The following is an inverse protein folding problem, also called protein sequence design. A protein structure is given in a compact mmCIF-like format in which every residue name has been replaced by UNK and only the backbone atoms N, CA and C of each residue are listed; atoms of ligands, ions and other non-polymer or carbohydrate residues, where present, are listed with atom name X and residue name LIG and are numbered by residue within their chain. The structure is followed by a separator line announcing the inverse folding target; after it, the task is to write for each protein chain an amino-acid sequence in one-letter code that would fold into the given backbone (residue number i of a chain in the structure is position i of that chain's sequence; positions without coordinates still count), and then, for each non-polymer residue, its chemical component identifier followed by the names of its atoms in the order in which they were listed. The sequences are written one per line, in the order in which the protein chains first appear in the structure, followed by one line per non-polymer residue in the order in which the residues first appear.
data_IF_347506819906
#
_entry.id   IF_347506819906
#
_cell.length_a   1.000
_cell.length_b   1.000
_cell.length_c   1.000
_cell.angle_alpha   90.00
_cell.angle_beta   90.00
_cell.angle_gamma   90.00
#
_symmetry.space_group_name_H-M   'P 1'
#
loop_
_entity.id
_entity.type
_entity.pdbx_description
1 polymer ?
#
# COMPACT_ATOMS: atom_id res chain seq x y z
N UNK A 1 33.56 -33.82 23.59
CA UNK A 1 33.36 -34.23 22.62
C UNK A 1 33.45 -32.79 22.18
N UNK A 2 34.14 -32.12 21.14
CA UNK A 2 34.45 -31.19 20.51
C UNK A 2 33.23 -31.56 19.24
N UNK A 3 31.98 -30.14 19.21
CA UNK A 3 31.32 -30.73 18.31
C UNK A 3 31.82 -29.90 17.05
N UNK A 4 31.93 -30.27 15.87
CA UNK A 4 32.36 -30.26 14.48
C UNK A 4 31.56 -29.07 14.14
N UNK A 5 32.25 -27.83 14.15
CA UNK A 5 31.40 -26.68 13.55
C UNK A 5 31.32 -26.58 12.19
N UNK A 6 30.14 -27.49 11.97
CA UNK A 6 29.95 -27.62 10.11
C UNK A 6 29.77 -26.15 9.89
N UNK A 7 28.89 -25.51 10.49
CA UNK A 7 28.51 -23.87 9.51
C UNK A 7 29.80 -23.03 9.55
N UNK A 8 30.78 -22.65 10.20
CA UNK A 8 31.90 -22.50 9.89
C UNK A 8 33.13 -23.17 8.62
N UNK A 9 32.37 -24.39 8.36
CA UNK A 9 32.79 -25.06 7.26
C UNK A 9 32.51 -24.74 5.68
N UNK A 10 31.44 -23.91 6.10
CA UNK A 10 30.77 -23.60 4.73
C UNK A 10 31.39 -22.72 3.83
N UNK A 11 31.41 -22.93 2.51
CA UNK A 11 31.96 -21.37 1.57
C UNK A 11 31.43 -20.05 1.98
N UNK A 12 32.44 -18.88 1.67
CA UNK A 12 32.22 -17.64 2.16
C UNK A 12 30.78 -16.95 1.35
N UNK A 13 30.66 -17.64 0.22
CA UNK A 13 29.01 -17.05 -0.45
C UNK A 13 27.50 -17.24 -0.12
N UNK A 14 28.31 -18.48 1.05
CA UNK A 14 26.98 -19.83 1.50
C UNK A 14 26.61 -18.55 2.89
N UNK A 15 27.96 -18.27 3.47
CA UNK A 15 28.20 -17.75 4.69
C UNK A 15 27.68 -16.40 4.23
N UNK A 16 27.80 -15.84 3.94
CA UNK A 16 27.19 -14.45 3.14
C UNK A 16 25.52 -14.29 2.89
N UNK A 17 25.26 -15.39 1.93
CA UNK A 17 24.18 -15.88 2.19
C UNK A 17 23.04 -15.72 3.17
N UNK A 18 23.70 -16.39 4.23
CA UNK A 18 23.23 -16.80 5.34
C UNK A 18 22.72 -15.44 6.09
N UNK A 19 23.94 -14.75 6.28
CA UNK A 19 24.25 -13.47 6.63
C UNK A 19 22.77 -12.51 6.40
N UNK A 20 22.29 -12.56 4.74
CA UNK A 20 21.37 -12.26 3.75
C UNK A 20 20.07 -11.52 4.52
N UNK A 21 19.91 -12.72 4.95
CA UNK A 21 18.54 -13.03 5.81
C UNK A 21 18.54 -12.62 7.12
N UNK A 22 19.95 -11.55 7.83
CA UNK A 22 19.74 -11.09 8.83
C UNK A 22 19.44 -9.58 8.76
N UNK A 23 18.92 -8.88 9.90
CA UNK A 23 19.42 -7.86 9.93
C UNK A 23 20.49 -7.22 10.18
N UNK A 24 20.82 -5.94 9.34
CA UNK A 24 22.95 -5.66 9.20
C UNK A 24 23.18 -5.53 10.51
N UNK A 25 23.01 -5.02 11.90
CA UNK A 25 23.38 -5.16 13.11
C UNK A 25 23.42 -6.86 13.73
N UNK A 26 22.64 -7.22 13.25
CA UNK A 26 23.02 -8.67 13.67
C UNK A 26 24.22 -9.41 13.04
N UNK A 27 23.66 -9.55 11.62
CA UNK A 27 25.22 -9.74 11.02
C UNK A 27 26.38 -9.09 11.06
N UNK A 28 26.33 -7.72 12.06
CA UNK A 28 27.40 -7.61 12.58
C UNK A 28 27.85 -7.82 13.38
N UNK A 29 26.92 -8.53 14.77
CA UNK A 29 27.13 -9.07 15.75
C UNK A 29 28.16 -10.49 15.48
N UNK A 30 27.87 -10.98 14.73
CA UNK A 30 28.50 -12.73 14.55
C UNK A 30 29.86 -12.60 14.18
N UNK A 31 30.06 -11.21 13.68
CA UNK A 31 32.14 -10.84 13.23
C UNK A 31 32.90 -11.51 14.88
N UNK A 32 32.32 -11.76 16.03
CA UNK A 32 32.80 -12.15 17.34
C UNK A 32 32.40 -13.49 17.66
N UNK A 33 32.39 -14.29 16.37
CA UNK A 33 31.75 -15.75 16.68
C UNK A 33 33.50 -16.48 16.36
N UNK A 34 34.16 -15.83 15.16
CA UNK A 34 35.51 -16.07 14.98
C UNK A 34 36.42 -15.45 14.47
N UNK A 35 37.51 -15.55 13.90
CA UNK A 35 38.34 -14.56 13.05
C UNK A 35 38.21 -14.54 11.38
N UNK A 36 37.12 -15.99 10.99
CA UNK A 36 36.12 -16.47 10.14
C UNK A 36 35.38 -15.10 9.60
N UNK A 37 34.38 -14.75 10.74
CA UNK A 37 33.19 -13.82 10.53
C UNK A 37 33.86 -12.94 10.52
N UNK A 38 34.58 -12.36 10.83
CA UNK A 38 34.96 -11.26 11.32
C UNK A 38 34.47 -9.90 10.04
N UNK A 39 34.51 -10.54 9.00
CA UNK A 39 34.28 -9.33 7.98
C UNK A 39 33.49 -9.48 6.67
N UNK A 40 32.62 -10.92 7.08
CA UNK A 40 32.06 -11.25 6.35
C UNK A 40 30.63 -10.80 6.28
N UNK A 41 29.92 -9.89 7.30
CA UNK A 41 28.94 -8.78 6.63
C UNK A 41 29.25 -7.68 5.66
N UNK A 42 30.76 -7.62 5.69
CA UNK A 42 30.72 -6.47 4.50
C UNK A 42 30.75 -7.02 3.42
N UNK A 43 30.66 -8.17 2.51
CA UNK A 43 30.19 -8.43 1.49
C UNK A 43 28.48 -9.37 1.49
N UNK A 44 27.64 -9.03 2.44
CA UNK A 44 26.33 -9.28 2.48
C UNK A 44 26.09 -8.45 1.39
N UNK A 45 24.99 -9.17 0.27
CA UNK A 45 24.58 -8.23 -0.42
C UNK A 45 23.05 -7.28 -0.50
N UNK A 46 22.96 -6.87 1.29
CA UNK A 46 21.77 -6.73 1.21
C UNK A 46 22.13 -5.53 2.98
N UNK A 47 21.47 -4.31 3.06
CA UNK A 47 21.24 -3.53 3.91
C UNK A 47 19.92 -3.27 4.58
N UNK A 48 19.91 -3.44 5.98
CA UNK A 48 18.80 -3.33 6.53
C UNK A 48 19.38 -2.41 8.40
N UNK A 49 18.94 -1.23 7.68
CA UNK A 49 19.87 -0.25 8.64
C UNK A 49 18.07 0.64 9.55
N UNK A 50 18.37 0.29 10.59
CA UNK A 50 17.59 0.87 11.46
C UNK A 50 17.71 1.76 12.68
N UNK A 51 17.36 3.29 12.34
CA UNK A 51 18.39 4.27 13.26
C UNK A 51 16.58 4.76 14.29
N UNK A 52 15.65 4.24 13.91
CA UNK A 52 14.74 4.99 14.83
C UNK A 52 14.71 4.13 15.79
N UNK A 53 15.73 3.33 16.19
CA UNK A 53 16.07 2.43 17.49
C UNK A 53 16.91 3.12 18.42
N UNK A 54 17.51 4.35 17.30
CA UNK A 54 18.22 5.39 18.47
C UNK A 54 17.44 6.41 19.41
N UNK A 55 17.68 6.50 20.30
CA UNK A 55 16.92 7.57 21.34
C UNK A 55 17.29 8.82 21.05
N UNK A 56 16.38 9.97 20.90
CA UNK A 56 16.67 11.38 20.46
C UNK A 56 17.58 11.79 21.32
N UNK A 57 17.69 12.06 22.36
CA UNK A 57 19.02 12.59 23.16
C UNK A 57 20.33 12.04 22.78
N UNK A 58 20.38 10.84 22.08
CA UNK A 58 21.66 9.82 21.62
C UNK A 58 22.63 10.49 20.41
N UNK A 59 22.89 11.66 20.22
CA UNK A 59 23.37 11.88 19.11
C UNK A 59 24.81 11.79 18.85
N UNK A 60 25.36 11.36 19.89
CA UNK A 60 26.99 10.41 19.80
C UNK A 60 26.29 8.90 19.51
N UNK A 61 25.67 8.09 19.66
CA UNK A 61 25.31 7.08 19.06
C UNK A 61 24.57 7.30 17.72
N UNK A 62 23.89 8.45 17.45
CA UNK A 62 23.92 8.50 15.81
C UNK A 62 24.88 8.85 15.03
N UNK A 63 26.02 9.78 15.63
CA UNK A 63 27.06 10.24 14.42
C UNK A 63 28.07 8.91 14.43
N UNK A 64 28.51 8.09 15.66
CA UNK A 64 29.02 6.89 15.67
C UNK A 64 28.17 5.79 14.45
N UNK A 65 26.74 5.62 14.60
CA UNK A 65 26.03 4.52 13.81
C UNK A 65 26.33 4.92 12.33
N UNK A 66 26.00 6.66 11.71
CA UNK A 66 26.69 7.00 10.54
C UNK A 66 27.83 6.93 10.46
N UNK A 67 29.15 7.30 10.77
CA UNK A 67 30.23 6.73 10.35
C UNK A 67 30.49 5.10 10.22
N UNK A 68 29.52 4.29 11.06
CA UNK A 68 29.68 3.02 10.61
C UNK A 68 29.19 2.84 9.32
N UNK A 69 27.92 3.25 8.72
CA UNK A 69 27.69 3.37 7.65
C UNK A 69 28.76 3.54 6.83
N UNK A 70 28.84 5.16 6.71
CA UNK A 70 30.27 5.37 5.64
C UNK A 70 31.42 4.42 5.92
N UNK A 71 31.97 3.97 6.69
CA UNK A 71 33.10 2.99 6.72
C UNK A 71 32.73 1.62 5.93
N UNK A 72 31.50 1.56 5.81
CA UNK A 72 30.78 0.07 5.57
C UNK A 72 30.68 0.33 4.12
N UNK A 73 30.04 1.36 3.48
CA UNK A 73 30.13 2.24 2.25
C UNK A 73 31.58 1.87 1.41
N UNK A 74 32.62 2.52 2.31
CA UNK A 74 33.82 2.61 1.77
C UNK A 74 34.66 1.17 1.64
N UNK A 75 34.29 0.53 2.28
CA UNK A 75 35.21 -0.57 2.91
C UNK A 75 34.65 -1.77 1.55
N UNK A 76 33.86 -1.53 0.87
CA UNK A 76 33.59 -2.55 -0.43
C UNK A 76 32.73 -1.91 -1.70
N UNK A 77 33.63 -0.71 -2.23
CA UNK A 77 32.62 0.42 -3.04
C UNK A 77 32.33 -0.28 -4.17
N UNK A 78 32.83 -1.24 -4.75
CA UNK A 78 32.63 -2.33 -6.07
C UNK A 78 31.39 -3.58 -5.55
N UNK A 79 31.24 -3.48 -4.25
CA UNK A 79 30.29 -4.39 -4.02
C UNK A 79 28.65 -4.46 -3.89
N UNK A 80 28.11 -5.31 -5.01
CA UNK A 80 26.37 -4.38 -5.16
C UNK A 80 25.81 -4.71 -4.21
N UNK A 81 25.27 -3.83 -4.11
CA UNK A 81 23.89 -4.04 -3.23
C UNK A 81 22.00 -4.67 -3.78
N UNK A 82 21.82 -5.35 -3.37
CA UNK A 82 20.65 -5.81 -4.50
C UNK A 82 19.62 -4.94 -3.51
N UNK A 83 19.72 -5.09 -2.07
CA UNK A 83 18.37 -4.94 -1.37
C UNK A 83 19.09 -4.07 -0.18
N UNK A 84 18.40 -2.85 -0.29
CA UNK A 84 18.69 -1.87 0.99
C UNK A 84 17.36 -1.32 1.70
N UNK A 85 17.63 -1.69 2.76
CA UNK A 85 15.76 -1.45 3.54
C UNK A 85 16.74 -0.59 4.47
N UNK A 86 15.87 0.95 4.79
CA UNK A 86 16.63 1.86 5.65
C UNK A 86 15.27 2.41 6.32
N UNK A 87 14.96 2.48 7.74
CA UNK A 87 14.04 3.36 8.85
C UNK A 87 14.57 4.32 9.11
N UNK A 88 14.44 5.64 9.14
CA UNK A 88 15.12 6.51 9.73
C UNK A 88 13.95 7.10 10.83
N UNK A 89 14.13 8.08 11.56
CA UNK A 89 13.58 8.97 12.21
C UNK A 89 13.54 10.37 11.63
N UNK A 90 12.78 10.95 11.84
CA UNK A 90 12.72 12.61 11.51
C UNK A 90 14.05 12.95 11.40
N UNK A 91 14.34 14.22 9.77
CA UNK A 91 14.81 14.85 9.88
C UNK A 91 16.50 15.37 10.03
N UNK A 92 17.09 14.70 11.11
CA UNK A 92 18.17 15.04 12.15
C UNK A 92 19.81 14.28 11.27
N UNK A 93 19.00 14.14 9.94
CA UNK A 93 20.40 13.56 9.13
C UNK A 93 20.68 13.70 7.96
N UNK A 94 21.29 14.95 8.22
CA UNK A 94 22.11 15.85 7.18
C UNK A 94 22.89 14.76 6.59
N UNK A 95 23.20 14.76 4.93
CA UNK A 95 23.95 13.94 4.57
C UNK A 95 22.89 12.17 4.19
N UNK A 96 22.48 12.25 5.26
CA UNK A 96 21.74 10.35 4.69
C UNK A 96 21.23 9.98 3.45
N UNK A 97 20.84 11.29 2.58
CA UNK A 97 20.07 11.44 1.31
C UNK A 97 21.36 10.95 0.36
N UNK A 98 22.49 11.50 0.67
CA UNK A 98 23.91 11.00 0.04
C UNK A 98 24.63 9.64 0.24
N UNK A 99 24.01 9.03 1.50
CA UNK A 99 24.56 7.42 1.22
C UNK A 99 23.25 6.89 0.85
N UNK A 100 21.84 7.25 0.81
CA UNK A 100 20.71 6.45 -0.11
C UNK A 100 21.23 6.49 -1.69
N UNK A 101 22.02 7.73 -1.77
CA UNK A 101 22.26 7.77 -3.54
C UNK A 101 23.83 6.99 -3.49
N UNK A 102 24.49 6.72 -2.81
CA UNK A 102 25.81 5.93 -2.97
C UNK A 102 24.78 4.60 -2.98
N UNK A 103 24.51 4.29 -1.90
CA UNK A 103 23.83 2.64 -2.08
C UNK A 103 22.93 2.23 -3.69
N UNK A 104 22.23 3.21 -3.96
CA UNK A 104 21.58 3.59 -5.56
C UNK A 104 22.27 2.79 -6.24
N UNK A 105 23.45 3.64 -6.58
CA UNK A 105 24.78 3.92 -7.50
C UNK A 105 24.95 2.30 -7.79
N UNK A 106 25.46 1.46 -6.51
CA UNK A 106 25.67 -0.10 -5.58
C UNK A 106 24.86 -0.91 -6.87
N UNK A 107 23.89 -0.75 -7.50
CA UNK A 107 23.23 -1.82 -8.49
C UNK A 107 22.18 -2.22 -7.58
N UNK A 108 21.42 -1.32 -6.17
CA UNK A 108 20.33 -1.27 -5.73
C UNK A 108 18.86 -2.00 -6.61
N UNK A 109 18.71 -3.20 -6.77
CA UNK A 109 16.82 -3.59 -7.00
C UNK A 109 15.65 -3.28 -6.43
N UNK A 110 15.85 -3.57 -4.71
CA UNK A 110 14.98 -3.96 -3.50
C UNK A 110 15.45 -2.58 -2.87
N UNK A 111 14.60 -1.22 -2.91
CA UNK A 111 15.10 -0.20 -1.99
C UNK A 111 13.69 0.09 -1.23
N UNK A 112 13.31 0.09 0.09
CA UNK A 112 12.59 0.86 1.33
C UNK A 112 12.85 1.43 2.13
N UNK A 113 12.51 2.48 2.44
CA UNK A 113 12.87 3.70 2.80
C UNK A 113 11.96 4.35 3.44
N UNK A 114 11.40 4.25 4.66
CA UNK A 114 10.68 4.55 5.82
C UNK A 114 10.91 5.86 7.03
N UNK A 115 10.31 6.56 6.51
CA UNK A 115 10.76 7.93 7.61
C UNK A 115 9.87 7.87 8.39
N UNK A 116 10.17 8.11 10.08
CA UNK A 116 8.71 7.94 10.34
C UNK A 116 8.44 9.41 11.31
N UNK A 117 7.93 9.73 11.43
CA UNK A 117 7.27 11.14 12.01
C UNK A 117 6.95 11.02 13.10
N UNK A 118 7.72 10.84 14.36
CA UNK A 118 6.54 10.73 15.86
C UNK A 118 5.94 12.13 16.51
N UNK A 119 4.65 12.07 16.28
CA UNK A 119 3.76 12.51 17.00
C UNK A 119 3.81 13.10 18.24
N UNK A 120 4.99 14.26 18.10
CA UNK A 120 5.16 14.80 19.74
C UNK A 120 3.59 15.39 19.68
N UNK A 121 3.22 15.36 20.76
CA UNK A 121 1.98 15.66 21.78
C UNK A 121 1.89 17.07 21.73
N UNK A 122 2.88 17.98 21.09
CA UNK A 122 3.14 19.16 21.50
C UNK A 122 2.51 20.03 20.82
N UNK A 123 1.78 20.74 19.93
CA UNK A 123 1.03 21.17 19.19
C UNK A 123 1.69 22.92 18.50
N UNK A 124 3.22 22.27 19.11
CA UNK A 124 4.13 23.57 18.03
C UNK A 124 4.62 23.44 17.01
N UNK A 125 3.98 23.88 15.89
CA UNK A 125 4.76 23.85 14.62
C UNK A 125 5.69 23.00 13.70
N UNK A 126 5.79 22.49 13.76
CA UNK A 126 7.08 21.47 13.38
C UNK A 126 6.72 20.67 12.15
N UNK A 127 6.39 21.42 11.13
CA UNK A 127 6.47 20.77 9.50
C UNK A 127 7.27 19.61 9.75
N UNK A 128 6.76 18.97 9.30
CA UNK A 128 8.05 17.07 9.24
C UNK A 128 9.01 17.63 7.96
N UNK A 129 10.10 18.13 8.35
CA UNK A 129 10.92 17.87 7.38
C UNK A 129 11.34 16.63 6.87
N UNK A 130 10.19 17.02 5.25
CA UNK A 130 10.68 15.83 4.56
C UNK A 130 11.96 15.50 3.57
N UNK A 131 12.69 14.60 3.78
CA UNK A 131 13.93 14.18 3.40
C UNK A 131 13.31 13.95 1.99
N UNK A 132 13.63 14.51 0.73
CA UNK A 132 13.70 14.58 -0.67
C UNK A 132 14.41 13.34 -1.24
N UNK A 133 14.22 12.64 -1.45
CA UNK A 133 14.90 11.27 -2.36
C UNK A 133 16.05 11.64 -3.31
N UNK A 134 17.54 11.10 -3.37
CA UNK A 134 18.83 11.51 -4.13
C UNK A 134 17.91 11.53 -5.83
N UNK A 135 18.78 12.51 -6.90
CA UNK A 135 18.64 12.64 -7.82
C UNK A 135 18.65 11.62 -8.66
N UNK A 136 19.01 10.76 -8.54
CA UNK A 136 20.08 9.02 -8.96
C UNK A 136 19.03 8.44 -8.85
N UNK A 137 17.85 8.19 -8.53
CA UNK A 137 16.83 7.85 -7.93
C UNK A 137 16.64 7.56 -9.31
N UNK A 138 15.95 8.53 -9.62
CA UNK A 138 14.97 8.90 -11.17
C UNK A 138 15.51 8.33 -12.50
N UNK A 139 16.88 7.94 -12.14
CA UNK A 139 17.76 7.22 -13.50
C UNK A 139 18.39 5.77 -13.15
N UNK A 140 17.91 5.38 -11.84
CA UNK A 140 18.40 4.01 -11.90
C UNK A 140 17.85 3.05 -12.47
N UNK A 141 18.65 1.91 -13.58
CA UNK A 141 18.77 1.45 -14.02
C UNK A 141 18.43 -0.17 -13.60
N UNK A 142 18.90 -0.20 -12.27
CA UNK A 142 18.51 -1.71 -11.80
C UNK A 142 17.63 -1.83 -10.73
N UNK A 143 16.97 -0.25 -10.09
CA UNK A 143 16.26 -0.77 -9.30
C UNK A 143 14.68 -1.63 -10.11
N UNK A 144 13.79 -2.71 -9.11
CA UNK A 144 12.62 -3.19 -9.62
C UNK A 144 12.00 -3.43 -8.60
N UNK A 145 12.21 -2.82 -7.42
CA UNK A 145 11.00 -2.34 -5.82
C UNK A 145 11.39 -1.38 -5.73
N UNK A 146 10.54 -0.30 -5.45
CA UNK A 146 10.66 0.57 -4.70
C UNK A 146 9.43 0.45 -3.93
N UNK A 147 9.97 1.15 -2.35
CA UNK A 147 9.01 1.40 -1.65
C UNK A 147 9.52 2.95 -0.56
N UNK A 148 8.65 4.04 -0.34
CA UNK A 148 8.75 5.08 0.36
C UNK A 148 7.93 5.13 1.23
N UNK A 149 8.08 5.47 2.72
CA UNK A 149 6.93 5.66 3.23
C UNK A 149 7.69 6.99 4.66
N UNK A 150 6.39 7.80 4.17
CA UNK A 150 6.46 9.45 5.07
C UNK A 150 7.87 9.86 4.57
N UNK A 151 8.13 10.13 3.04
CA UNK A 151 9.54 10.39 2.62
C UNK A 151 9.22 11.39 1.43
N UNK A 152 10.10 11.89 0.39
CA UNK A 152 9.76 13.20 -0.21
C UNK A 152 10.62 12.32 -2.07
N UNK A 153 9.54 13.38 -2.65
CA UNK A 153 9.94 13.08 -4.38
C UNK A 153 10.21 14.33 -4.77
N UNK A 154 10.94 14.91 -5.03
CA UNK A 154 11.60 16.19 -5.56
C UNK A 154 11.42 16.06 -7.42
N UNK A 155 11.19 17.40 -7.83
CA UNK A 155 11.01 17.26 -9.55
C UNK A 155 12.32 16.78 -10.56
N UNK A 156 12.58 15.90 -10.81
CA UNK A 156 13.58 16.12 -11.17
C UNK A 156 13.60 16.33 -13.15
N UNK A 157 14.71 16.61 -13.42
CA UNK A 157 14.47 16.97 -15.07
C UNK A 157 14.27 15.65 -15.93
N UNK A 158 14.27 15.25 -15.65
CA UNK A 158 14.05 13.50 -16.17
C UNK A 158 13.60 12.51 -15.19
N UNK A 159 12.79 11.44 -15.59
CA UNK A 159 12.98 10.11 -15.25
C UNK A 159 13.05 9.05 -16.21
N UNK A 160 14.23 8.18 -15.47
CA UNK A 160 14.53 7.26 -16.71
C UNK A 160 14.52 5.78 -15.11
N UNK A 161 13.63 4.50 -15.33
CA UNK A 161 13.83 4.01 -14.25
C UNK A 161 13.20 1.99 -15.06
N UNK A 162 13.76 1.72 -16.14
CA UNK A 162 13.35 1.04 -16.57
C UNK A 162 13.42 -0.64 -16.25
N UNK A 163 13.54 -0.75 -15.62
CA UNK A 163 13.61 -1.79 -14.64
C UNK A 163 12.53 -1.97 -13.28
N UNK A 164 12.06 -1.09 -13.14
CA UNK A 164 11.32 -0.88 -11.90
C UNK A 164 9.56 -1.29 -11.96
N UNK A 165 9.26 -2.48 -11.75
CA UNK A 165 7.60 -3.11 -11.67
C UNK A 165 7.31 -2.67 -10.65
N UNK A 166 7.60 -2.34 -9.38
CA UNK A 166 7.01 -2.28 -8.09
C UNK A 166 7.40 -0.92 -7.78
N UNK A 167 5.81 0.11 -7.21
CA UNK A 167 6.08 1.36 -6.82
C UNK A 167 5.61 1.98 -5.74
N UNK A 168 5.53 1.31 -4.41
CA UNK A 168 4.69 1.84 -3.05
C UNK A 168 5.14 2.71 -2.73
N UNK A 169 4.72 4.18 -2.63
CA UNK A 169 4.26 5.35 -1.71
C UNK A 169 3.11 5.42 -0.90
N UNK A 170 4.19 5.50 0.53
CA UNK A 170 2.87 5.56 1.51
C UNK A 170 3.72 6.82 2.14
N UNK A 171 2.60 7.98 2.18
CA UNK A 171 2.29 9.37 2.53
C UNK A 171 3.93 10.12 2.59
N UNK A 172 4.05 9.99 0.95
CA UNK A 172 5.49 10.25 -0.03
C UNK A 172 4.93 12.35 -0.59
N UNK A 173 5.44 12.86 0.28
CA UNK A 173 5.29 14.38 -0.61
C UNK A 173 6.18 14.57 -1.92
N UNK A 174 4.98 14.68 -2.79
CA UNK A 174 5.63 15.01 -4.28
C UNK A 174 5.62 16.26 -4.63
N UNK A 175 6.63 16.63 -5.46
CA UNK A 175 6.79 17.95 -6.20
C UNK A 175 6.77 17.59 -7.90
N UNK A 176 7.12 16.06 -7.81
CA UNK A 176 6.82 15.34 -9.54
C UNK A 176 5.61 15.02 -9.86
N UNK A 177 5.26 15.21 -11.25
CA UNK A 177 4.21 15.09 -11.57
C UNK A 177 4.33 13.67 -11.82
N UNK A 178 2.82 13.06 -11.01
CA UNK A 178 2.86 11.38 -11.14
C UNK A 178 3.15 11.02 -12.89
N UNK A 179 2.42 11.73 -13.55
CA UNK A 179 2.53 11.33 -15.43
C UNK A 179 4.02 11.54 -15.75
N UNK A 180 4.85 12.07 -15.45
CA UNK A 180 6.29 12.21 -15.40
C UNK A 180 7.53 11.03 -14.77
N UNK A 181 6.79 10.67 -13.34
CA UNK A 181 7.30 9.50 -13.20
C UNK A 181 6.94 7.97 -13.47
N UNK A 182 5.67 8.22 -13.73
CA UNK A 182 4.90 6.91 -14.47
C UNK A 182 5.80 6.41 -15.71
N UNK A 183 5.82 8.26 -16.68
CA UNK A 183 6.32 7.73 -18.22
C UNK A 183 7.23 7.30 -18.06
N UNK A 184 8.62 7.66 -17.14
CA UNK A 184 9.99 6.97 -17.05
C UNK A 184 9.69 5.72 -16.38
N UNK A 185 8.74 4.97 -16.36
CA UNK A 185 8.86 3.70 -15.70
C UNK A 185 7.68 2.49 -16.69
N UNK A 186 8.73 2.41 -18.06
CA UNK A 186 7.46 1.21 -18.86
C UNK A 186 7.44 -0.09 -18.45
N UNK A 187 7.82 -0.66 -17.86
CA UNK A 187 7.55 -1.93 -17.19
C UNK A 187 6.98 -1.84 -15.87
N UNK A 188 6.27 -0.63 -15.40
CA UNK A 188 5.65 -0.56 -13.97
C UNK A 188 4.48 -1.71 -14.20
N UNK A 189 4.28 -2.48 -13.29
CA UNK A 189 3.17 -4.03 -13.19
C UNK A 189 2.33 -3.49 -11.99
N UNK A 190 2.90 -2.68 -10.89
CA UNK A 190 2.04 -2.27 -9.92
C UNK A 190 2.51 -0.96 -8.98
N UNK A 191 1.15 -0.09 -8.81
CA UNK A 191 1.39 1.34 -8.09
C UNK A 191 0.26 1.03 -6.64
N UNK A 192 1.39 1.28 -5.88
CA UNK A 192 0.58 1.36 -4.79
C UNK A 192 0.85 2.81 -4.27
N UNK A 193 -0.22 4.00 -3.75
CA UNK A 193 -0.40 5.26 -3.76
C UNK A 193 -1.18 5.02 -2.28
N UNK A 194 -1.06 5.50 -1.03
CA UNK A 194 -1.21 5.45 0.08
C UNK A 194 -0.73 6.77 0.76
N UNK A 195 -2.19 7.68 0.97
CA UNK A 195 -1.97 8.88 1.56
C UNK A 195 -3.10 9.15 2.31
N UNK A 196 -2.47 9.64 3.79
CA UNK A 196 -3.52 10.21 4.68
C UNK A 196 -3.77 11.73 3.95
N UNK A 197 -4.85 11.67 4.09
CA UNK A 197 -6.05 12.81 2.93
C UNK A 197 -6.40 13.38 4.47
N UNK A 198 -6.38 13.09 5.71
CA UNK A 198 -6.89 14.09 6.89
C UNK A 198 -6.06 15.57 7.25
N UNK A 199 -4.39 15.55 6.94
CA UNK A 199 -3.96 16.30 7.42
C UNK A 199 -4.47 17.57 6.62
N UNK A 200 -5.16 18.03 7.24
CA UNK A 200 -5.79 19.57 7.37
C UNK A 200 -4.81 20.96 6.94
N UNK A 201 -3.40 20.37 7.64
CA UNK A 201 -2.54 21.35 7.46
C UNK A 201 -1.64 20.82 6.04
N UNK A 202 -1.72 20.13 5.54
CA UNK A 202 -1.08 19.59 3.80
C UNK A 202 -1.97 20.48 2.83
N UNK A 203 -3.16 21.01 3.23
CA UNK A 203 -4.10 21.96 2.21
C UNK A 203 -3.60 22.82 1.96
N UNK A 204 -2.25 23.53 2.66
CA UNK A 204 -1.86 25.00 2.38
C UNK A 204 -0.40 24.74 1.27
N UNK A 205 -0.65 24.01 0.83
CA UNK A 205 0.91 24.08 0.20
C UNK A 205 1.40 22.82 -1.04
N UNK A 206 -0.38 21.94 -1.15
CA UNK A 206 -0.30 21.21 -2.14
C UNK A 206 -1.64 21.38 -3.02
N UNK A 207 -1.00 22.34 -4.04
CA UNK A 207 -1.76 22.43 -5.31
C UNK A 207 -2.45 20.99 -5.84
N UNK A 208 -3.25 20.27 -5.68
CA UNK A 208 -3.57 19.00 -6.31
C UNK A 208 -2.96 18.74 -7.44
N UNK A 209 -1.66 17.94 -7.38
CA UNK A 209 -0.89 17.83 -8.80
C UNK A 209 -1.66 16.47 -9.20
N UNK A 210 -2.58 16.85 -10.18
CA UNK A 210 -3.69 15.98 -11.22
C UNK A 210 -2.82 14.21 -11.32
N UNK A 211 -3.24 13.30 -10.61
CA UNK A 211 -2.79 12.27 -11.11
C UNK A 211 -3.08 11.55 -12.36
N UNK A 212 -2.15 12.31 -13.33
CA UNK A 212 -2.18 11.36 -14.64
C UNK A 212 -1.27 10.17 -14.58
N UNK A 213 -2.09 8.83 -14.89
CA UNK A 213 -1.55 7.86 -14.94
C UNK A 213 -1.59 7.23 -16.81
N UNK A 214 -0.26 7.22 -16.77
CA UNK A 214 -0.36 6.26 -18.52
C UNK A 214 0.62 5.31 -18.41
N UNK A 215 -0.03 3.95 -18.16
CA UNK A 215 1.29 2.59 -18.20
C UNK A 215 0.37 1.35 -18.98
N UNK A 216 0.76 0.76 -19.87
CA UNK A 216 0.56 0.20 -20.32
C UNK A 216 0.54 -1.14 -19.80
N UNK A 217 1.30 -1.00 -19.18
CA UNK A 217 2.04 -2.29 -18.19
C UNK A 217 1.86 -2.77 -16.47
N UNK A 218 1.13 -1.15 -16.46
CA UNK A 218 0.60 -1.47 -14.87
C UNK A 218 -0.81 -2.90 -14.82
N UNK A 219 -0.58 -3.55 -14.03
CA UNK A 219 -1.62 -5.16 -14.21
C UNK A 219 -2.39 -4.28 -12.51
N UNK A 220 -1.50 -4.27 -11.34
CA UNK A 220 -1.82 -3.80 -10.27
C UNK A 220 -1.70 -2.27 -9.84
N UNK A 221 -3.36 -1.81 -9.15
CA UNK A 221 -3.07 -0.45 -8.79
C UNK A 221 -3.79 -0.31 -7.50
N UNK A 222 -3.50 -0.08 -6.49
CA UNK A 222 -4.07 0.55 -4.86
C UNK A 222 -3.98 2.05 -4.76
N UNK A 223 -5.23 2.37 -4.19
CA UNK A 223 -5.21 3.42 -3.72
C UNK A 223 -5.81 3.72 -2.00
N UNK A 224 -5.27 4.38 -1.04
CA UNK A 224 -5.83 3.83 0.04
C UNK A 224 -5.80 4.69 1.24
N UNK A 225 -6.85 5.47 2.04
CA UNK A 225 -6.09 6.41 2.98
C UNK A 225 -5.76 5.19 4.19
N UNK A 226 -4.84 5.80 4.85
CA UNK A 226 -3.78 5.19 5.98
C UNK A 226 -4.76 4.92 7.54
N UNK A 227 -5.26 6.22 7.61
CA UNK A 227 -5.85 6.35 9.05
C UNK A 227 -7.58 6.88 8.98
N UNK A 228 -8.03 5.98 9.77
CA UNK A 228 -9.63 6.12 10.45
C UNK A 228 -9.08 7.85 11.32
N UNK A 229 -9.15 8.92 10.58
CA UNK A 229 -9.09 10.22 11.34
C UNK A 229 -10.88 10.31 11.81
N UNK A 230 -10.44 10.98 13.43
CA UNK A 230 -12.39 11.72 13.61
C UNK A 230 -12.33 13.09 12.75
N UNK A 231 -13.81 13.28 12.38
CA UNK A 231 -14.86 13.94 11.66
C UNK A 231 -14.25 15.37 11.97
N UNK A 232 -13.31 16.01 11.12
CA UNK A 232 -13.13 17.18 10.63
C UNK A 232 -14.12 17.91 10.12
N UNK A 233 -15.20 18.89 10.71
CA UNK A 233 -16.20 19.73 9.71
C UNK A 233 -15.24 20.43 8.92
N UNK A 234 -14.16 20.99 8.07
CA UNK A 234 -14.19 21.57 7.45
C UNK A 234 -14.58 21.34 5.89
N UNK A 235 -15.38 22.23 5.26
CA UNK A 235 -15.99 21.60 3.69
C UNK A 235 -15.08 22.61 3.32
N UNK A 236 -13.77 22.15 2.78
CA UNK A 236 -12.98 22.33 1.77
C UNK A 236 -13.29 21.65 0.18
N UNK A 237 -13.98 21.83 -0.52
CA UNK A 237 -14.43 21.33 -1.55
C UNK A 237 -13.26 21.49 -2.52
N UNK A 238 -12.37 20.41 -2.61
CA UNK A 238 -11.55 20.16 -3.92
C UNK A 238 -12.40 20.32 -5.09
N UNK A 239 -12.13 21.51 -6.08
CA UNK A 239 -12.38 20.94 -7.38
C UNK A 239 -11.44 20.51 -8.31
N UNK A 240 -11.79 19.14 -7.68
CA UNK A 240 -11.39 18.18 -8.77
C UNK A 240 -11.53 18.45 -10.36
N UNK A 241 -10.39 18.41 -11.54
CA UNK A 241 -10.94 18.86 -12.91
C UNK A 241 -11.56 17.35 -13.06
N UNK A 242 -12.31 17.36 -13.84
CA UNK A 242 -13.40 16.65 -14.56
C UNK A 242 -12.04 15.67 -15.60
N UNK A 243 -11.48 16.57 -16.70
CA UNK A 243 -10.59 16.27 -17.11
C UNK A 243 -9.32 15.05 -17.12
N UNK A 244 -8.87 15.90 -15.41
CA UNK A 244 -8.10 15.17 -14.93
C UNK A 244 -8.35 14.08 -14.47
N UNK A 245 -9.32 13.58 -13.48
CA UNK A 245 -9.94 12.54 -13.40
C UNK A 245 -10.09 11.21 -14.74
N UNK A 246 -10.58 12.18 -15.76
CA UNK A 246 -10.94 10.98 -17.20
C UNK A 246 -9.32 10.47 -17.22
N UNK A 247 -8.39 11.67 -17.55
CA UNK A 247 -7.07 10.95 -17.83
C UNK A 247 -6.73 10.07 -17.10
N UNK A 248 -6.59 9.97 -15.69
CA UNK A 248 -6.49 9.26 -14.59
C UNK A 248 -6.71 7.56 -14.76
N UNK A 249 -8.37 7.78 -14.91
CA UNK A 249 -9.22 6.75 -15.23
C UNK A 249 -8.54 5.92 -16.38
N UNK A 250 -8.64 6.92 -17.60
CA UNK A 250 -7.89 5.65 -18.60
C UNK A 250 -6.65 5.41 -18.36
N UNK A 251 -6.09 5.67 -17.72
CA UNK A 251 -4.23 5.35 -17.93
C UNK A 251 -4.57 3.74 -16.92
N UNK A 252 -5.48 3.57 -16.03
CA UNK A 252 -5.62 3.08 -14.75
C UNK A 252 -6.69 1.49 -15.78
N UNK A 253 -6.87 1.73 -16.73
CA UNK A 253 -8.69 1.11 -17.47
C UNK A 253 -8.13 -0.18 -17.78
N UNK A 254 -7.02 -0.83 -17.85
CA UNK A 254 -6.30 -2.13 -18.16
C UNK A 254 -5.76 -2.49 -17.11
N UNK A 255 -5.66 -2.40 -15.94
CA UNK A 255 -5.56 -3.00 -14.59
C UNK A 255 -6.39 -4.17 -14.58
N UNK A 256 -5.93 -5.50 -14.09
CA UNK A 256 -6.03 -6.61 -13.11
C UNK A 256 -6.98 -6.72 -11.92
N UNK A 257 -5.97 -6.01 -11.58
CA UNK A 257 -6.77 -5.78 -9.62
C UNK A 257 -6.22 -4.76 -9.19
N UNK A 258 -7.99 -4.05 -8.27
CA UNK A 258 -7.56 -2.61 -7.76
C UNK A 258 -7.94 -2.72 -6.51
N UNK A 259 -7.74 -2.05 -5.78
CA UNK A 259 -8.13 -1.31 -4.70
C UNK A 259 -8.10 -0.24 -4.21
N UNK A 260 -9.58 0.29 -4.36
CA UNK A 260 -9.67 1.81 -3.56
C UNK A 260 -10.29 2.06 -2.27
N UNK A 261 -10.01 3.25 -1.72
CA UNK A 261 -10.42 3.55 -0.69
C UNK A 261 -11.93 4.44 -0.75
N UNK A 262 -12.42 4.42 0.40
CA UNK A 262 -14.24 5.15 0.46
C UNK A 262 -14.23 6.61 -0.15
N UNK A 263 -13.20 6.72 -0.05
CA UNK A 263 -12.83 8.69 -0.46
C UNK A 263 -12.87 8.30 -1.80
N UNK A 264 -11.86 7.56 -2.90
CA UNK A 264 -11.99 7.26 -4.34
C UNK A 264 -13.38 6.77 -4.32
N UNK A 265 -14.29 6.51 -3.79
CA UNK A 265 -15.55 6.12 -4.35
C UNK A 265 -16.35 7.34 -4.73
N UNK A 266 -16.29 7.90 -3.22
CA UNK A 266 -16.87 8.96 -3.32
C UNK A 266 -16.53 9.92 -4.27
N UNK A 267 -15.33 10.13 -5.13
CA UNK A 267 -15.15 10.99 -6.36
C UNK A 267 -15.15 10.39 -7.13
N UNK A 268 -15.32 8.60 -7.57
CA UNK A 268 -15.72 8.03 -8.74
C UNK A 268 -17.27 8.11 -8.79
N UNK A 269 -18.36 8.29 -7.69
CA UNK A 269 -19.77 8.82 -7.41
C UNK A 269 -19.58 10.03 -8.24
N UNK A 270 -18.93 11.26 -7.92
CA UNK A 270 -18.97 12.80 -8.20
C UNK A 270 -18.74 12.75 -9.43
N UNK A 271 -17.86 11.87 -9.79
CA UNK A 271 -16.88 11.74 -11.41
C UNK A 271 -18.56 11.55 -11.98
N UNK A 272 -19.18 10.34 -11.58
CA UNK A 272 -20.13 9.49 -12.74
C UNK A 272 -21.58 10.72 -12.77
N UNK A 273 -21.32 11.47 -12.52
CA UNK A 273 -22.58 12.40 -12.31
C UNK A 273 -22.53 13.73 -13.62
N UNK A 274 -21.44 14.05 -13.92
CA UNK A 274 -20.94 14.42 -14.88
C UNK A 274 -20.04 14.09 -16.52
N UNK A 275 -19.92 13.00 -15.96
CA UNK A 275 -18.48 12.16 -17.03
C UNK A 275 -19.07 10.21 -16.86
N UNK A 276 -19.04 9.68 -18.06
CA UNK A 276 -18.81 7.99 -18.10
C UNK A 276 -17.44 7.85 -17.32
N UNK A 277 -17.63 7.16 -16.29
CA UNK A 277 -16.04 6.15 -15.88
C UNK A 277 -15.93 5.25 -16.97
N UNK A 278 -14.62 4.94 -17.32
CA UNK A 278 -14.36 4.18 -18.65
C UNK A 278 -14.83 2.85 -17.83
N UNK A 279 -14.92 2.01 -18.83
CA UNK A 279 -14.57 0.19 -18.66
C UNK A 279 -13.58 -0.12 -18.39
N UNK A 280 -13.48 -0.71 -17.34
CA UNK A 280 -12.24 -1.33 -16.55
C UNK A 280 -12.27 -3.05 -17.12
N UNK A 281 -12.25 -3.31 -18.48
CA UNK A 281 -12.41 -4.39 -19.21
C UNK A 281 -11.41 -5.89 -18.17
N UNK A 282 -10.27 -5.49 -17.89
CA UNK A 282 -9.30 -6.22 -17.23
C UNK A 282 -9.50 -6.37 -16.20
N UNK A 283 -9.91 -5.94 -15.64
CA UNK A 283 -10.51 -5.88 -14.46
C UNK A 283 -11.05 -7.35 -13.80
N UNK A 284 -10.29 -8.02 -12.60
CA UNK A 284 -10.99 -9.33 -12.50
C UNK A 284 -11.22 -9.49 -11.19
N UNK A 285 -10.66 -8.68 -10.21
CA UNK A 285 -9.88 -8.32 -8.76
C UNK A 285 -10.41 -7.49 -8.75
N UNK A 286 -11.61 -6.69 -7.76
CA UNK A 286 -11.09 -5.64 -7.02
C UNK A 286 -11.85 -5.67 -5.61
N UNK A 287 -11.15 -4.74 -4.80
CA UNK A 287 -11.62 -4.46 -3.33
C UNK A 287 -11.72 -3.01 -3.11
N UNK A 288 -12.94 -2.63 -2.69
CA UNK A 288 -13.43 -1.26 -2.83
C UNK A 288 -14.22 -1.09 -1.69
N UNK A 289 -13.46 -0.10 -0.84
CA UNK A 289 -14.29 0.57 0.66
C UNK A 289 -15.55 1.63 0.23
N UNK A 290 -16.67 1.03 0.82
CA UNK A 290 -17.48 2.10 1.12
C UNK A 290 -18.14 2.59 1.76
N UNK A 291 -18.65 3.94 2.11
CA UNK A 291 -19.25 4.36 3.27
C UNK A 291 -20.47 3.69 2.94
N UNK A 292 -21.74 3.63 4.22
CA UNK A 292 -22.61 3.15 4.12
C UNK A 292 -23.82 3.94 3.42
N UNK A 293 -23.44 5.10 3.29
CA UNK A 293 -24.42 5.89 2.66
C UNK A 293 -24.61 6.03 0.98
N UNK A 294 -23.14 5.43 0.51
CA UNK A 294 -22.82 5.40 -0.71
C UNK A 294 -23.25 3.83 -1.23
N UNK A 295 -23.59 3.43 -0.57
CA UNK A 295 -23.19 1.90 -0.97
C UNK A 295 -24.79 0.83 -1.69
N UNK A 296 -25.40 2.38 -2.50
CA UNK A 296 -26.86 2.55 -3.19
C UNK A 296 -25.34 2.64 -5.01
N UNK A 297 -24.51 3.40 -4.85
CA UNK A 297 -23.60 3.83 -5.79
C UNK A 297 -23.16 2.07 -6.52
N UNK A 298 -22.87 1.08 -5.37
CA UNK A 298 -21.99 -0.20 -5.70
C UNK A 298 -22.41 -0.55 -7.36
N UNK A 299 -24.10 -0.89 -7.35
CA UNK A 299 -24.12 -1.54 -8.76
C UNK A 299 -23.71 -0.63 -9.95
N UNK A 300 -24.41 0.53 -10.30
CA UNK A 300 -23.79 1.31 -11.12
C UNK A 300 -22.26 1.52 -10.92
N UNK A 301 -21.39 1.33 -10.55
CA UNK A 301 -19.71 1.51 -10.28
C UNK A 301 -19.43 -0.44 -10.75
N UNK A 302 -20.21 -1.06 -10.58
CA UNK A 302 -20.10 -2.60 -11.09
C UNK A 302 -20.24 -2.01 -12.40
N UNK A 303 -21.26 -1.85 -13.29
CA UNK A 303 -21.39 -1.54 -14.79
C UNK A 303 -20.10 -1.65 -15.71
N UNK A 304 -19.06 -0.78 -14.98
CA UNK A 304 -18.08 -0.56 -15.43
C UNK A 304 -17.06 -1.63 -15.21
N UNK A 305 -17.05 -3.00 -15.06
CA UNK A 305 -16.45 -4.04 -14.63
C UNK A 305 -17.26 -5.21 -14.89
N UNK A 306 -17.22 -5.29 -16.00
CA UNK A 306 -18.05 -6.24 -16.81
C UNK A 306 -17.40 -7.92 -16.61
N UNK A 307 -16.21 -7.81 -16.27
CA UNK A 307 -15.32 -9.17 -16.13
C UNK A 307 -15.36 -9.42 -14.68
N UNK A 308 -15.24 -8.99 -13.75
CA UNK A 308 -14.93 -8.86 -12.70
C UNK A 308 -15.34 -10.66 -11.88
N UNK A 309 -14.23 -11.27 -11.61
CA UNK A 309 -14.52 -12.45 -10.84
C UNK A 309 -14.79 -12.50 -9.12
N UNK A 310 -13.81 -11.52 -8.70
CA UNK A 310 -13.86 -11.60 -7.36
C UNK A 310 -13.97 -10.13 -6.68
N UNK A 311 -15.03 -10.01 -5.45
CA UNK A 311 -15.33 -8.59 -4.69
C UNK A 311 -15.01 -8.99 -3.90
N UNK A 312 -13.99 -7.77 -2.89
CA UNK A 312 -13.87 -7.64 -1.55
C UNK A 312 -14.66 -6.01 -1.32
N UNK A 313 -15.40 -6.24 -0.26
CA UNK A 313 -16.07 -5.26 -0.06
C UNK A 313 -16.29 -4.74 0.84
N UNK A 314 -15.90 -3.54 1.82
CA UNK A 314 -15.60 -3.20 2.63
C UNK A 314 -16.61 -2.14 3.11
N UNK A 315 -17.49 -2.44 4.06
CA UNK A 315 -18.47 -1.31 4.57
C UNK A 315 -17.83 -0.38 5.73
N UNK A 316 -17.99 0.95 5.58
CA UNK A 316 -17.85 1.53 6.72
C UNK A 316 -18.58 2.84 7.06
N UNK A 317 -18.99 2.94 8.39
CA UNK A 317 -19.83 3.77 8.69
C UNK A 317 -20.03 5.07 8.60
N UNK A 318 -21.26 5.51 7.88
CA UNK A 318 -20.96 7.35 7.90
C UNK A 318 -21.94 8.16 9.01
N UNK A 319 -22.19 8.88 9.64
CA UNK A 319 -23.01 9.36 10.34
C UNK A 319 -24.43 9.94 9.68
N UNK A 320 -24.16 9.97 8.05
CA UNK A 320 -25.40 10.59 7.40
C UNK A 320 -26.06 9.28 6.75
N UNK A 321 -26.80 8.51 7.54
CA UNK A 321 -27.60 7.14 7.39
C UNK A 321 -29.09 7.77 6.45
N UNK A 322 -29.00 7.34 4.86
CA UNK A 322 -29.75 7.44 4.30
C UNK A 322 -31.03 5.85 4.42
N UNK A 323 -32.26 6.84 5.19
CA UNK A 323 -33.27 5.19 5.36
C UNK A 323 -33.54 5.36 3.71
N UNK A 324 -33.75 3.83 3.56
CA UNK A 324 -33.92 3.33 2.03
C UNK A 324 -33.22 2.85 1.22
N UNK A 325 -32.01 2.27 1.65
CA UNK A 325 -30.98 2.09 0.79
C UNK A 325 -31.54 0.55 -0.19
N UNK A 326 -31.82 0.84 -1.19
CA UNK A 326 -32.24 -0.16 -2.18
C UNK A 326 -31.39 -0.26 -3.14
N UNK A 327 -30.60 -1.96 -3.07
CA UNK A 327 -29.91 -2.08 -4.77
C UNK A 327 -30.66 -2.52 -5.40
N UNK A 328 -30.86 -2.32 -6.26
CA UNK A 328 -32.12 -2.46 -7.71
C UNK A 328 -31.33 -3.27 -8.59
N UNK A 329 -30.61 -2.14 -9.04
CA UNK A 329 -29.93 -2.72 -10.60
C UNK A 329 -29.03 -3.74 -10.51
N UNK A 330 -29.26 -4.60 -11.49
CA UNK A 330 -28.26 -6.01 -11.82
C UNK A 330 -27.31 -5.94 -12.52
N UNK A 331 -25.68 -5.58 -12.49
CA UNK A 331 -24.72 -5.63 -13.39
C UNK A 331 -24.30 -6.72 -14.21
N UNK A 332 -23.92 -6.71 -14.90
CA UNK A 332 -23.56 -7.98 -15.86
C UNK A 332 -22.30 -8.77 -14.80
N UNK A 333 -21.64 -8.20 -14.95
CA UNK A 333 -20.96 -8.80 -13.90
C UNK A 333 -21.49 -9.83 -12.85
N UNK A 334 -22.40 -9.50 -11.46
CA UNK A 334 -22.99 -10.06 -10.94
C UNK A 334 -23.53 -11.24 -11.12
N UNK A 335 -24.41 -10.92 -12.52
CA UNK A 335 -25.38 -11.75 -12.62
C UNK A 335 -24.76 -13.17 -13.82
N UNK A 336 -23.16 -13.02 -13.96
CA UNK A 336 -22.80 -14.14 -14.61
C UNK A 336 -21.27 -14.05 -14.87
N UNK A 337 -20.42 -13.41 -13.91
CA UNK A 337 -18.96 -13.26 -14.00
C UNK A 337 -18.14 -13.49 -12.16
N UNK A 338 -18.84 -13.27 -11.64
CA UNK A 338 -18.63 -12.70 -10.65
C UNK A 338 -18.63 -14.37 -9.53
N UNK A 339 -18.10 -14.45 -9.00
CA UNK A 339 -17.44 -16.31 -8.34
C UNK A 339 -17.39 -16.11 -6.89
N UNK A 340 -16.22 -14.71 -6.47
CA UNK A 340 -16.34 -14.70 -5.48
C UNK A 340 -16.58 -13.44 -4.69
N UNK A 341 -17.54 -13.32 -3.66
CA UNK A 341 -17.79 -12.40 -2.89
C UNK A 341 -17.14 -12.51 -1.51
N UNK A 342 -16.71 -11.14 -1.27
CA UNK A 342 -16.41 -11.19 0.50
C UNK A 342 -16.94 -9.96 1.00
N UNK A 343 -17.54 -9.53 1.69
CA UNK A 343 -17.58 -8.26 2.36
C UNK A 343 -17.12 -8.56 4.21
N UNK A 344 -16.84 -7.37 4.30
CA UNK A 344 -15.92 -6.80 5.40
C UNK A 344 -16.24 -5.71 6.11
N UNK A 345 -16.84 -5.46 7.31
CA UNK A 345 -17.57 -4.81 7.78
C UNK A 345 -16.79 -4.41 9.39
N UNK A 346 -16.53 -3.02 9.58
CA UNK A 346 -16.03 -2.09 10.61
C UNK A 346 -17.23 -2.08 11.85
N UNK A 347 -17.85 -3.38 12.60
CA UNK A 347 -18.62 -2.49 13.83
C UNK A 347 -20.02 -2.24 14.08
N UNK A 348 -20.97 -2.61 14.30
CA UNK A 348 -22.29 -2.04 14.14
C UNK A 348 -24.00 -1.73 13.13
N UNK A 349 -23.09 -2.24 11.95
CA UNK A 349 -24.09 -2.01 10.96
C UNK A 349 -23.98 -4.01 10.08
N UNK A 350 -25.19 -4.12 11.03
CA UNK A 350 -26.12 -5.92 10.50
C UNK A 350 -26.47 -5.43 9.17
N UNK A 351 -27.62 -3.83 9.20
CA UNK A 351 -28.50 -3.85 7.88
C UNK A 351 -27.75 -3.69 6.82
N UNK A 352 -26.72 -2.88 6.70
CA UNK A 352 -25.84 -2.90 5.24
C UNK A 352 -24.82 -4.05 4.34
N UNK A 353 -24.64 -4.95 5.36
CA UNK A 353 -23.99 -6.25 5.10
C UNK A 353 -25.17 -6.77 4.91
N UNK A 354 -26.23 -7.23 5.64
CA UNK A 354 -26.98 -8.00 5.35
C UNK A 354 -27.80 -7.50 3.53
N UNK A 355 -28.40 -6.41 3.47
CA UNK A 355 -28.45 -5.97 2.19
C UNK A 355 -27.84 -6.58 0.96
N UNK A 356 -26.46 -5.94 1.32
CA UNK A 356 -25.19 -6.18 0.44
C UNK A 356 -25.70 -7.66 0.19
N UNK A 357 -25.06 -8.84 1.02
CA UNK A 357 -25.57 -10.13 1.38
C UNK A 357 -26.42 -10.84 0.44
N UNK A 358 -27.64 -10.42 0.70
CA UNK A 358 -28.97 -10.54 -0.25
C UNK A 358 -28.79 -9.75 -1.49
N UNK A 359 -28.30 -9.10 -1.70
CA UNK A 359 -28.34 -8.49 -3.18
C UNK A 359 -27.44 -9.82 -3.69
N UNK A 360 -26.02 -9.69 -3.48
CA UNK A 360 -25.29 -10.90 -4.18
C UNK A 360 -26.28 -11.87 -4.42
N UNK A 361 -26.28 -13.02 -3.33
CA UNK A 361 -26.90 -13.94 -3.17
C UNK A 361 -28.15 -14.19 -3.91
N UNK A 362 -29.37 -12.91 -4.05
CA UNK A 362 -30.52 -12.81 -4.91
C UNK A 362 -30.17 -13.14 -6.38
N UNK A 363 -28.82 -12.54 -6.44
CA UNK A 363 -28.87 -11.72 -8.48
C UNK A 363 -27.91 -12.48 -9.04
N UNK A 364 -27.00 -13.49 -8.02
CA UNK A 364 -25.49 -13.84 -8.67
C UNK A 364 -25.97 -15.55 -8.84
N UNK A 365 -25.63 -15.99 -10.46
CA UNK A 365 -25.92 -17.27 -10.87
C UNK A 365 -24.76 -17.59 -10.98
N UNK A 366 -23.49 -17.31 -10.88
CA UNK A 366 -22.65 -18.27 -10.89
C UNK A 366 -21.65 -17.90 -9.68
N UNK A 367 -22.34 -17.36 -8.74
CA UNK A 367 -21.54 -17.00 -7.87
C UNK A 367 -21.11 -18.39 -6.53
N UNK A 368 -19.60 -18.52 -6.39
CA UNK A 368 -19.22 -20.34 -5.78
C UNK A 368 -18.59 -19.76 -4.12
N UNK A 369 -18.44 -18.55 -3.85
CA UNK A 369 -18.08 -18.20 -2.41
C UNK A 369 -18.26 -16.88 -1.89
N UNK A 370 -19.43 -16.83 -0.95
CA UNK A 370 -19.78 -15.94 -0.21
C UNK A 370 -19.26 -15.79 1.30
N UNK A 371 -17.68 -14.80 1.40
CA UNK A 371 -17.39 -14.79 2.82
C UNK A 371 -17.85 -13.88 3.33
N UNK A 372 -17.91 -13.84 4.45
CA UNK A 372 -19.05 -12.69 5.71
C UNK A 372 -17.47 -12.53 6.72
N UNK A 373 -17.26 -11.43 6.53
CA UNK A 373 -16.09 -11.41 8.14
C UNK A 373 -16.18 -10.33 8.90
N UNK A 374 -16.82 -10.61 9.80
CA UNK A 374 -17.22 -9.91 11.04
C UNK A 374 -15.83 -9.32 11.75
N UNK A 375 -16.07 -8.06 12.39
CA UNK A 375 -15.10 -7.60 12.90
C UNK A 375 -14.69 -8.17 14.37
N UNK A 376 -13.23 -7.95 14.33
CA UNK A 376 -12.48 -8.70 15.56
C UNK A 376 -12.97 -8.40 17.61
N UNK A 377 -14.40 -7.89 17.51
CA UNK A 377 -14.14 -7.48 18.57
C UNK A 377 -15.74 -7.75 19.63
N UNK A 378 -16.00 -8.96 19.20
CA UNK A 378 -17.12 -9.49 20.15
C UNK A 378 -16.32 -10.98 20.42
N UNK A 379 -16.38 -10.90 21.66
CA UNK A 379 -16.50 -12.02 22.10
C UNK A 379 -17.04 -13.51 22.25
N UNK A 380 -18.11 -13.09 21.61
CA UNK A 380 -19.28 -13.75 21.87
C UNK A 380 -19.16 -14.73 21.11
N UNK A 381 -19.07 -16.21 20.92
CA UNK A 381 -19.84 -16.83 19.99
C UNK A 381 -21.16 -16.87 19.70
N UNK A 382 -22.04 -15.98 20.46
CA UNK A 382 -23.39 -15.77 19.64
C UNK A 382 -23.73 -15.25 18.34
N UNK A 383 -23.01 -14.38 17.75
CA UNK A 383 -22.86 -13.48 16.99
C UNK A 383 -22.90 -14.59 15.40
N UNK A 384 -21.88 -15.40 15.71
CA UNK A 384 -22.05 -16.40 14.46
C UNK A 384 -23.58 -17.35 13.97
N UNK A 385 -23.74 -17.75 14.82
CA UNK A 385 -25.19 -18.52 14.84
C UNK A 385 -26.44 -17.62 14.33
N UNK A 386 -26.55 -16.17 14.84
CA UNK A 386 -27.41 -14.90 14.26
C UNK A 386 -27.46 -14.94 12.75
N UNK A 387 -25.68 -14.91 12.69
CA UNK A 387 -25.49 -14.22 11.17
C UNK A 387 -26.01 -15.54 9.92
N UNK A 388 -25.63 -16.43 10.83
CA UNK A 388 -25.89 -17.68 10.17
C UNK A 388 -27.58 -17.89 9.72
N UNK A 389 -28.41 -18.19 10.79
CA UNK A 389 -29.87 -18.29 10.90
C UNK A 389 -30.44 -16.68 10.05
N UNK A 390 -29.86 -16.00 9.89
CA UNK A 390 -30.21 -14.57 9.02
C UNK A 390 -29.99 -14.67 7.80
N UNK A 391 -28.89 -15.76 7.29
CA UNK A 391 -28.51 -16.01 6.14
C UNK A 391 -28.84 -17.06 5.07
N UNK A 392 -29.49 -18.13 6.27
CA UNK A 392 -30.11 -18.93 5.71
C UNK A 392 -31.39 -18.98 5.22
N UNK A 393 -32.13 -17.63 5.98
CA UNK A 393 -33.31 -17.11 5.05
C UNK A 393 -33.73 -16.45 4.05
N UNK A 394 -32.14 -16.30 3.08
CA UNK A 394 -32.18 -15.42 1.93
C UNK A 394 -31.88 -16.30 0.56
N UNK A 395 -32.79 -15.83 -0.18
CA UNK A 395 -33.24 -16.58 -1.40
C UNK A 395 -31.85 -16.31 -1.94
N UNK A 396 -31.28 -17.68 -2.46
CA UNK A 396 -29.67 -18.21 -3.20
C UNK A 396 -30.37 -18.09 -4.80
N UNK A 397 -29.89 -17.66 -5.28
CA UNK A 397 -30.05 -17.75 -6.85
C UNK A 397 -28.69 -18.89 -7.78
N UNK A 398 -27.67 -19.25 -6.93
CA UNK A 398 -26.71 -20.00 -7.26
C UNK A 398 -26.74 -21.44 -5.92
N UNK A 399 -27.46 -22.58 -6.95
CA UNK A 399 -27.49 -23.32 -5.47
C UNK A 399 -26.04 -24.10 -5.28
N UNK A 400 -24.97 -23.85 -6.12
CA UNK A 400 -24.30 -24.23 -5.63
C UNK A 400 -22.81 -23.48 -4.62
N UNK A 401 -23.52 -22.07 -4.02
CA UNK A 401 -22.69 -20.99 -3.28
C UNK A 401 -22.20 -21.15 -2.12
N UNK A 402 -21.41 -21.68 -1.97
CA UNK A 402 -21.06 -21.83 -0.74
C UNK A 402 -20.61 -20.79 0.31
N UNK A 403 -21.47 -20.76 1.95
CA UNK A 403 -21.06 -19.28 2.32
C UNK A 403 -20.22 -19.68 3.68
N UNK A 404 -19.05 -18.92 3.88
CA UNK A 404 -17.69 -18.39 4.84
C UNK A 404 -17.94 -18.09 6.09
N UNK A 405 -18.53 -17.32 7.32
CA UNK A 405 -18.24 -17.36 8.47
C UNK A 405 -16.53 -17.07 8.79
N UNK A 406 -15.83 -15.87 8.70
CA UNK A 406 -14.92 -15.79 9.28
C UNK A 406 -14.48 -14.94 9.80
N UNK A 407 -13.80 -15.31 11.70
CA UNK A 407 -13.69 -14.29 12.11
C UNK A 407 -12.15 -13.77 11.55
N UNK A 408 -12.31 -12.56 11.76
CA UNK A 408 -10.83 -11.89 11.27
C UNK A 408 -9.67 -12.15 12.05
N UNK A 409 -9.09 -13.11 11.70
CA UNK A 409 -7.62 -12.70 11.79
C UNK A 409 -6.87 -11.57 11.27
N UNK A 410 -6.24 -10.67 12.27
CA UNK A 410 -5.07 -9.63 11.50
C UNK A 410 -4.86 -9.75 10.33
N UNK A 411 -5.37 -9.48 9.62
CA UNK A 411 -4.25 -9.33 8.10
C UNK A 411 -2.97 -8.60 8.23
N UNK A 412 -2.12 -9.25 8.97
CA UNK A 412 -0.37 -8.37 8.89
C UNK A 412 -0.63 -8.08 7.10
N UNK A 413 -0.62 -6.18 6.70
CA UNK A 413 -0.70 -6.63 5.59
C UNK A 413 1.00 -6.39 5.27
N UNK A 414 1.53 -7.39 4.41
CA UNK A 414 3.04 -7.58 4.16
C UNK A 414 3.03 -7.05 2.98
#
# INVERSE_FOLDING_TARGET
MSGIDRISELPESLLTQILSFLPTKQSVQTSVLSTRWKNLYLNVPGLDLNLSAIPYDADEMLLSFLSFIDKLLESSPESKLFKVKVKCRDTMIDGFRDRIGIMINRGTQHLDVESSTYDIEDDSFHHPCVDFMPMNLYTSKTLVYLKLTSSGLDDPGFVFMPCLKFMHLEEVKWRVHLEKLLSGCPVLEELALLRDLDDDYAVAYDEFTVMRARSQSLTRFRVLPLRQVRDCRSRVYCTLDIDEIRDFLNGISSVRHMIISAKTVKALEYYSQAEMIPKFNNLSRLQAMFHSNLLQFLPAFLEYCPNLKHLVLKVVHSEEMKEGLELTDVPRCVSSTLECVEIQEKLELEEGKMKATSYFLGNSAVLKKLILSPTAYDPRDVLESEIWEKVNKLTKRSTGCEIIIRAMKEVVII
#
